data_IF_152518547105
#
_entry.id   IF_152518547105
#
_cell.length_a   1.000
_cell.length_b   1.000
_cell.length_c   1.000
_cell.angle_alpha   90.00
_cell.angle_beta   90.00
_cell.angle_gamma   90.00
#
_symmetry.space_group_name_H-M   'P 1'
#
loop_
_entity.id
_entity.type
_entity.pdbx_description
1 polymer ?
#
# COMPACT_ATOMS: atom_id res chain seq x y z
N UNK A 1 69.82 48.72 -26.25
CA UNK A 1 68.00 49.67 -26.06
C UNK A 1 67.91 49.19 -27.89
N UNK A 2 66.92 48.66 -27.64
CA UNK A 2 65.72 49.29 -29.24
C UNK A 2 65.77 48.48 -30.16
N UNK A 3 65.75 47.74 -31.42
CA UNK A 3 64.19 47.32 -31.30
C UNK A 3 64.15 46.59 -32.45
N UNK A 4 63.40 45.46 -32.64
CA UNK A 4 62.83 44.39 -33.61
C UNK A 4 62.20 45.23 -34.58
N UNK A 5 61.84 44.55 -35.94
CA UNK A 5 60.63 45.27 -36.46
C UNK A 5 60.78 44.38 -38.24
N UNK A 6 59.98 43.27 -37.75
CA UNK A 6 60.07 42.21 -39.06
C UNK A 6 58.37 42.94 -39.18
N UNK A 7 58.44 42.99 -40.50
CA UNK A 7 57.08 42.63 -41.73
C UNK A 7 57.61 41.93 -42.94
N UNK A 8 57.56 41.18 -43.60
CA UNK A 8 57.12 40.71 -44.83
C UNK A 8 55.96 40.57 -45.61
N UNK A 9 55.20 41.01 -46.66
CA UNK A 9 53.93 40.66 -46.88
C UNK A 9 54.18 39.81 -47.68
N UNK A 10 53.47 38.65 -47.71
CA UNK A 10 52.81 37.29 -48.70
C UNK A 10 52.66 37.52 -49.88
N UNK A 11 52.84 36.83 -51.13
CA UNK A 11 51.69 36.72 -52.31
C UNK A 11 52.67 35.75 -52.93
N UNK A 12 52.10 34.32 -52.59
CA UNK A 12 52.59 33.38 -53.93
C UNK A 12 51.09 32.43 -53.45
N UNK A 13 50.73 32.24 -54.02
CA UNK A 13 49.27 31.29 -55.13
C UNK A 13 49.62 30.23 -55.39
N UNK A 14 50.20 29.11 -54.62
CA UNK A 14 50.34 27.76 -55.62
C UNK A 14 49.02 26.71 -55.76
N UNK A 15 48.46 26.46 -56.60
CA UNK A 15 47.89 25.43 -57.22
C UNK A 15 47.87 24.37 -56.80
N UNK A 16 47.21 23.70 -56.00
CA UNK A 16 47.02 22.39 -55.35
C UNK A 16 46.22 21.19 -56.86
N UNK A 17 47.05 19.88 -56.63
CA UNK A 17 46.39 19.20 -57.74
C UNK A 17 44.85 18.45 -57.11
N UNK A 18 43.89 18.58 -57.80
CA UNK A 18 42.46 17.39 -57.39
C UNK A 18 42.77 16.79 -56.54
N UNK A 19 43.72 16.19 -56.99
CA UNK A 19 44.02 14.44 -56.08
C UNK A 19 44.38 14.32 -54.70
N UNK A 20 45.15 15.56 -54.25
CA UNK A 20 44.73 15.68 -52.87
C UNK A 20 43.47 15.75 -52.46
N UNK A 21 42.70 16.87 -52.76
CA UNK A 21 41.28 16.68 -52.04
C UNK A 21 40.19 15.66 -51.65
N UNK A 22 40.02 14.88 -53.19
CA UNK A 22 39.64 13.84 -52.79
C UNK A 22 40.21 12.61 -51.47
N UNK A 23 41.34 12.70 -51.20
CA UNK A 23 42.21 12.05 -49.72
C UNK A 23 41.60 12.90 -48.49
N UNK A 24 41.58 14.18 -49.10
CA UNK A 24 40.81 14.88 -47.59
C UNK A 24 39.25 15.10 -47.45
N UNK A 25 38.63 14.51 -48.15
CA UNK A 25 37.32 14.46 -48.40
C UNK A 25 36.80 13.34 -47.57
N UNK A 26 37.64 12.67 -48.30
CA UNK A 26 37.16 10.55 -47.62
C UNK A 26 37.82 10.70 -46.42
N UNK A 27 38.80 11.36 -46.01
CA UNK A 27 39.40 10.86 -44.14
C UNK A 27 37.98 12.20 -43.46
N UNK A 28 36.94 13.09 -44.02
CA UNK A 28 35.91 13.70 -43.28
C UNK A 28 34.96 12.54 -43.36
N UNK A 29 34.46 11.42 -43.63
CA UNK A 29 33.52 10.78 -44.32
C UNK A 29 33.44 9.50 -43.06
N UNK A 30 34.82 9.29 -42.18
CA UNK A 30 35.38 8.36 -41.68
C UNK A 30 35.26 8.34 -40.19
N UNK A 31 34.93 9.23 -39.58
CA UNK A 31 35.16 9.78 -38.12
C UNK A 31 34.04 8.88 -37.63
N UNK A 32 33.85 8.56 -36.56
CA UNK A 32 32.68 7.70 -35.72
C UNK A 32 32.19 9.12 -35.34
N UNK A 33 30.96 9.14 -35.29
CA UNK A 33 30.06 9.93 -34.84
C UNK A 33 30.64 9.27 -33.41
N UNK A 34 31.00 10.03 -32.59
CA UNK A 34 31.61 9.65 -31.21
C UNK A 34 30.12 9.64 -30.88
N UNK A 35 28.73 8.97 -30.90
CA UNK A 35 27.49 8.94 -29.93
C UNK A 35 28.32 9.05 -28.51
N UNK A 36 28.36 10.56 -27.93
CA UNK A 36 28.55 10.15 -26.16
C UNK A 36 27.58 8.82 -25.61
N UNK A 37 28.25 7.68 -25.09
CA UNK A 37 27.56 6.43 -25.09
C UNK A 37 27.35 7.02 -23.51
N UNK A 38 26.10 7.81 -23.64
CA UNK A 38 25.50 7.72 -22.03
C UNK A 38 25.69 6.55 -21.05
N UNK A 39 25.59 5.23 -21.26
CA UNK A 39 25.67 4.26 -20.56
C UNK A 39 26.64 3.54 -20.26
N UNK A 40 27.55 3.75 -21.27
CA UNK A 40 29.00 3.44 -20.64
C UNK A 40 29.96 4.97 -19.86
N UNK A 41 30.07 5.93 -19.87
CA UNK A 41 30.89 6.80 -19.23
C UNK A 41 30.10 8.04 -18.50
N UNK A 42 30.32 7.31 -17.43
CA UNK A 42 29.98 8.99 -16.30
C UNK A 42 30.78 9.67 -16.38
N UNK A 43 30.58 10.96 -17.62
CA UNK A 43 31.11 12.24 -17.50
C UNK A 43 30.30 13.03 -16.85
N UNK A 44 30.47 13.93 -15.54
CA UNK A 44 30.11 15.11 -14.93
C UNK A 44 29.86 15.87 -15.85
N UNK A 45 28.47 16.46 -15.31
CA UNK A 45 28.08 17.29 -15.87
C UNK A 45 26.74 17.05 -17.46
N UNK A 46 26.99 15.60 -17.57
CA UNK A 46 25.91 15.31 -18.71
C UNK A 46 24.29 14.54 -17.93
N UNK A 47 24.79 13.87 -16.82
CA UNK A 47 23.66 12.85 -15.83
C UNK A 47 22.86 14.18 -15.57
N UNK A 48 22.97 15.66 -15.55
CA UNK A 48 21.62 16.53 -15.38
C UNK A 48 20.49 16.43 -16.41
N UNK A 49 20.82 16.24 -17.30
CA UNK A 49 19.71 15.98 -18.99
C UNK A 49 19.44 14.84 -19.45
N UNK A 50 19.94 13.66 -18.24
CA UNK A 50 19.23 12.66 -18.19
C UNK A 50 17.68 12.53 -17.81
N UNK A 51 16.69 12.56 -18.70
CA UNK A 51 15.59 12.07 -18.76
C UNK A 51 15.06 11.60 -17.15
N UNK A 52 14.01 12.24 -16.40
CA UNK A 52 14.09 11.42 -14.71
C UNK A 52 13.84 10.00 -15.40
N UNK A 53 14.40 9.07 -15.08
CA UNK A 53 13.81 7.79 -15.11
C UNK A 53 12.96 7.58 -14.06
N UNK A 54 12.00 7.44 -14.38
CA UNK A 54 10.48 6.94 -13.28
C UNK A 54 10.70 6.53 -11.88
N UNK A 55 10.88 6.94 -11.48
CA UNK A 55 11.44 6.40 -10.05
C UNK A 55 10.66 4.99 -9.80
N UNK A 56 11.20 4.41 -8.67
CA UNK A 56 10.52 3.23 -8.15
C UNK A 56 9.86 3.62 -7.15
N UNK A 57 8.60 3.21 -6.65
CA UNK A 57 7.97 3.87 -5.96
C UNK A 57 8.35 2.39 -4.54
N UNK A 58 8.65 2.53 -3.65
CA UNK A 58 8.57 1.60 -2.77
C UNK A 58 7.99 2.01 -1.10
N UNK A 59 6.31 0.76 -1.33
CA UNK A 59 5.42 1.00 -0.32
C UNK A 59 5.88 0.16 0.83
N UNK A 60 6.30 0.41 1.94
CA UNK A 60 6.05 -0.34 3.50
C UNK A 60 5.07 0.00 4.20
N UNK A 61 4.21 -0.98 4.28
CA UNK A 61 3.13 -1.36 5.23
C UNK A 61 3.20 -1.97 6.39
N UNK A 62 3.06 -1.20 7.25
CA UNK A 62 2.67 -1.88 8.47
C UNK A 62 1.00 -2.00 9.40
N UNK A 63 0.86 -3.25 9.10
CA UNK A 63 -0.73 -3.39 9.32
C UNK A 63 -0.92 -3.46 10.98
N UNK A 64 -1.97 -2.55 11.50
CA UNK A 64 -2.66 -2.97 13.14
C UNK A 64 -3.48 -4.21 12.80
N UNK A 65 -3.16 -5.49 13.53
CA UNK A 65 -3.58 -6.30 13.90
C UNK A 65 -3.20 -6.72 15.60
N UNK A 66 -3.59 -5.09 16.43
CA UNK A 66 -3.84 -5.44 17.26
C UNK A 66 -5.38 -6.16 18.15
N UNK A 67 -5.52 -6.76 19.35
CA UNK A 67 -6.59 -6.94 20.05
C UNK A 67 -8.09 -6.37 19.18
N UNK A 68 -7.82 -4.83 19.52
CA UNK A 68 -8.78 -4.05 18.97
C UNK A 68 -9.57 -4.33 17.28
N UNK A 69 -8.86 -4.95 16.68
CA UNK A 69 -8.94 -5.06 15.56
C UNK A 69 -9.89 -6.17 14.85
N UNK A 70 -10.20 -7.18 16.22
CA UNK A 70 -10.97 -8.66 16.03
C UNK A 70 -11.57 -8.52 17.43
N UNK A 71 -12.91 -9.48 16.62
CA UNK A 71 -13.69 -9.44 17.54
C UNK A 71 -14.09 -10.38 18.99
N UNK A 72 -12.76 -11.27 18.26
CA UNK A 72 -12.54 -12.47 19.46
C UNK A 72 -11.61 -11.75 20.45
N UNK A 73 -11.30 -10.93 20.86
CA UNK A 73 -10.12 -10.29 21.73
C UNK A 73 -11.03 -9.19 22.63
N UNK A 74 -11.57 -8.39 21.78
CA UNK A 74 -12.61 -7.49 22.58
C UNK A 74 -13.64 -7.26 23.24
N UNK A 75 -14.55 -8.42 22.81
CA UNK A 75 -15.85 -8.71 22.75
C UNK A 75 -16.77 -7.64 22.87
N UNK A 76 -16.29 -6.23 21.81
CA UNK A 76 -17.10 -5.69 22.20
C UNK A 76 -17.22 -4.92 20.43
N UNK A 77 -18.81 -4.58 20.12
CA UNK A 77 -19.52 -3.82 19.03
C UNK A 77 -19.05 -2.97 18.50
N UNK A 78 -17.51 -2.21 18.83
CA UNK A 78 -16.47 -1.12 18.22
C UNK A 78 -15.95 -2.13 17.50
N UNK A 79 -15.50 -3.33 17.33
CA UNK A 79 -14.46 -4.01 16.33
C UNK A 79 -14.84 -3.81 15.13
N UNK A 80 -16.71 -4.10 14.98
CA UNK A 80 -17.50 -3.75 13.94
C UNK A 80 -17.86 -3.02 13.21
N UNK A 81 -17.16 -1.91 14.43
CA UNK A 81 -17.95 -0.65 13.79
C UNK A 81 -19.11 0.02 14.28
N UNK A 82 -19.97 -0.85 15.33
CA UNK A 82 -21.29 -0.73 15.51
C UNK A 82 -21.43 0.24 17.05
N UNK A 83 -22.61 1.38 16.72
CA UNK A 83 -22.51 2.00 18.01
C UNK A 83 -22.52 0.83 19.36
N UNK A 84 -22.33 1.80 19.97
CA UNK A 84 -22.46 0.59 21.80
C UNK A 84 -23.48 0.56 22.08
N UNK A 85 -24.51 -0.20 22.64
CA UNK A 85 -25.94 -0.85 22.85
C UNK A 85 -26.72 -1.07 21.81
N UNK A 86 -26.02 -1.35 20.94
CA UNK A 86 -26.65 -2.47 19.76
C UNK A 86 -26.88 -3.70 19.96
N UNK A 87 -28.03 -4.51 19.59
CA UNK A 87 -27.83 -5.76 20.13
C UNK A 87 -27.16 -6.59 18.75
N UNK A 88 -26.60 -7.61 18.98
CA UNK A 88 -25.58 -8.08 17.93
C UNK A 88 -25.35 -9.78 18.29
N UNK A 89 -25.27 -10.78 17.23
CA UNK A 89 -24.64 -11.95 17.11
C UNK A 89 -22.86 -11.98 16.75
N UNK A 90 -22.19 -12.82 17.14
CA UNK A 90 -21.18 -13.08 16.59
C UNK A 90 -21.00 -14.37 15.28
N UNK A 91 -20.44 -14.24 14.81
CA UNK A 91 -20.01 -15.82 13.82
C UNK A 91 -19.28 -15.39 12.84
N UNK A 92 -18.46 -16.27 12.26
CA UNK A 92 -17.47 -16.32 11.27
C UNK A 92 -17.55 -17.14 9.91
N UNK A 93 -17.01 -16.68 8.92
CA UNK A 93 -17.20 -17.68 7.75
C UNK A 93 -15.75 -17.60 7.04
N UNK A 94 -15.53 -18.42 5.96
CA UNK A 94 -14.37 -18.88 5.53
C UNK A 94 -14.65 -17.64 4.29
N UNK A 95 -13.39 -16.97 3.49
CA UNK A 95 -12.95 -15.97 2.45
C UNK A 95 -13.20 -17.16 1.18
N UNK A 96 -13.91 -16.98 0.27
CA UNK A 96 -13.46 -17.74 -1.27
C UNK A 96 -12.03 -17.25 -1.98
N UNK A 97 -11.01 -17.15 -1.34
CA UNK A 97 -10.38 -16.25 -2.02
C UNK A 97 -8.60 -17.15 -1.97
N UNK A 98 -7.95 -17.03 -2.46
CA UNK A 98 -6.55 -18.01 -2.17
C UNK A 98 -5.74 -17.27 -2.10
N UNK A 99 -4.89 -17.63 -0.68
CA UNK A 99 -5.11 -18.68 -0.17
C UNK A 99 -6.66 -18.25 0.69
N UNK A 100 -7.29 -19.15 1.45
CA UNK A 100 -8.41 -18.99 2.30
C UNK A 100 -8.06 -18.07 3.97
N UNK A 101 -9.07 -17.46 4.08
CA UNK A 101 -9.12 -16.79 5.38
C UNK A 101 -10.22 -17.11 6.13
N UNK A 102 -10.15 -16.73 7.50
CA UNK A 102 -11.53 -16.49 8.44
C UNK A 102 -12.16 -14.99 8.63
N UNK A 103 -13.44 -14.77 8.38
CA UNK A 103 -14.01 -13.78 8.49
C UNK A 103 -15.06 -13.51 9.22
N UNK A 104 -14.42 -12.97 10.59
CA UNK A 104 -15.14 -12.10 11.84
C UNK A 104 -16.28 -11.34 11.43
N UNK A 105 -17.46 -11.66 11.74
CA UNK A 105 -18.28 -10.42 11.47
C UNK A 105 -19.42 -10.85 12.91
N UNK A 106 -19.70 -9.09 13.45
CA UNK A 106 -20.94 -8.84 13.61
C UNK A 106 -22.57 -9.03 12.90
N UNK A 107 -23.45 -9.85 13.16
CA UNK A 107 -24.30 -9.69 12.78
C UNK A 107 -25.80 -9.24 13.19
N UNK A 108 -26.15 -8.23 12.89
CA UNK A 108 -27.15 -7.21 13.58
C UNK A 108 -28.38 -6.78 12.76
N UNK A 109 -29.77 -6.23 12.83
CA UNK A 109 -30.56 -5.44 12.31
C UNK A 109 -29.69 -4.21 11.90
N UNK A 110 -30.28 -3.85 10.32
CA UNK A 110 -30.16 -2.16 10.07
C UNK A 110 -31.28 -1.75 9.62
N UNK A 111 -31.91 -0.55 9.87
CA UNK A 111 -33.26 0.44 9.34
C UNK A 111 -32.11 1.08 8.30
N UNK A 112 -33.39 1.09 7.31
CA UNK A 112 -32.85 1.71 5.63
C UNK A 112 -33.98 2.65 5.92
N UNK A 113 -35.31 2.67 6.10
CA UNK A 113 -35.78 3.74 5.70
C UNK A 113 -37.35 3.45 6.68
N UNK A 114 -37.80 4.88 6.97
CA UNK A 114 -39.04 4.94 7.65
C UNK A 114 -39.85 5.86 6.54
N UNK A 115 -41.48 5.38 7.39
CA UNK A 115 -41.99 5.95 6.38
C UNK A 115 -43.40 6.54 7.97
N UNK A 116 -43.79 7.82 7.31
CA UNK A 116 -45.18 8.02 8.27
C UNK A 116 -46.15 9.11 7.39
N UNK A 117 -47.01 8.53 7.29
CA UNK A 117 -48.38 9.11 6.22
C UNK A 117 -47.74 8.17 5.01
N UNK A 118 -47.48 9.49 3.89
CA UNK A 118 -47.40 9.26 3.16
C UNK A 118 -45.73 9.59 2.30
N UNK A 119 -44.95 10.53 3.60
CA UNK A 119 -43.77 10.59 3.58
C UNK A 119 -42.55 9.88 3.83
N UNK A 120 -41.47 9.89 3.07
CA UNK A 120 -40.60 8.67 3.20
C UNK A 120 -39.64 9.44 3.65
N UNK A 121 -38.30 8.61 4.44
CA UNK A 121 -37.23 9.24 5.36
C UNK A 121 -36.19 8.16 4.97
N UNK A 122 -34.60 8.17 4.71
CA UNK A 122 -34.08 7.51 4.31
C UNK A 122 -33.24 7.35 6.34
N UNK A 123 -33.13 6.14 6.41
CA UNK A 123 -32.21 6.17 7.95
C UNK A 123 -30.35 5.84 7.65
N UNK A 124 -29.86 6.82 8.75
CA UNK A 124 -28.38 6.47 8.79
C UNK A 124 -27.96 7.73 7.92
N UNK A 125 -26.78 7.64 7.29
CA UNK A 125 -26.11 8.29 6.35
C UNK A 125 -26.18 8.28 4.59
N UNK A 126 -26.14 9.34 4.01
CA UNK A 126 -26.69 9.33 2.60
C UNK A 126 -25.96 8.70 1.70
N UNK A 127 -25.12 7.59 2.38
CA UNK A 127 -24.29 6.63 1.33
C UNK A 127 -25.45 5.21 1.24
N UNK A 128 -26.55 5.53 1.53
CA UNK A 128 -27.16 4.36 1.85
C UNK A 128 -27.29 3.11 2.88
N UNK A 129 -26.10 3.48 3.51
CA UNK A 129 -26.10 2.13 4.75
C UNK A 129 -26.79 1.78 5.63
N UNK A 130 -27.57 2.68 6.02
CA UNK A 130 -28.66 2.00 6.54
C UNK A 130 -28.12 3.04 8.24
N UNK A 131 -29.05 2.80 9.73
CA UNK A 131 -28.66 3.12 10.75
C UNK A 131 -28.93 1.58 11.40
N UNK A 132 -28.12 1.59 12.82
CA UNK A 132 -28.30 0.58 13.68
C UNK A 132 -29.48 0.70 14.75
N UNK A 133 -29.74 1.94 14.51
CA UNK A 133 -31.11 2.17 15.52
C UNK A 133 -32.77 2.43 14.98
N UNK A 134 -33.62 2.31 15.42
CA UNK A 134 -34.49 2.98 15.31
C UNK A 134 -34.87 4.54 15.95
N UNK A 135 -35.43 5.07 14.96
CA UNK A 135 -35.04 6.58 15.68
C UNK A 135 -35.76 7.32 14.91
N UNK A 136 -36.40 8.34 15.22
CA UNK A 136 -37.05 9.52 14.63
C UNK A 136 -35.92 10.51 13.31
N UNK A 137 -34.93 10.40 14.40
CA UNK A 137 -33.77 11.52 14.13
C UNK A 137 -32.60 10.49 13.44
N UNK A 138 -32.45 9.57 13.61
CA UNK A 138 -31.62 7.93 12.61
C UNK A 138 -32.45 8.47 11.40
N UNK A 139 -33.49 8.68 11.21
CA UNK A 139 -34.78 8.43 10.11
C UNK A 139 -35.46 9.54 9.53
N UNK A 140 -34.76 10.94 9.40
CA UNK A 140 -34.91 12.25 9.12
C UNK A 140 -34.53 12.83 7.64
N UNK A 141 -33.93 12.25 7.42
CA UNK A 141 -33.74 12.79 5.75
C UNK A 141 -35.35 12.55 4.72
N UNK A 142 -35.66 13.51 4.30
CA UNK A 142 -36.79 13.21 3.16
C UNK A 142 -36.16 12.94 2.04
N UNK A 143 -37.26 11.75 1.55
CA UNK A 143 -37.02 10.82 0.12
C UNK A 143 -37.98 10.72 -0.89
N UNK A 144 -37.84 10.43 -2.11
CA UNK A 144 -38.92 9.94 -2.77
C UNK A 144 -39.26 8.54 -2.47
N UNK A 145 -40.38 7.71 -2.85
CA UNK A 145 -40.38 6.63 -2.13
C UNK A 145 -39.45 5.38 -2.87
N UNK A 146 -38.87 4.86 -1.88
CA UNK A 146 -38.15 3.64 -2.55
C UNK A 146 -38.82 2.41 -2.73
N UNK A 147 -37.43 1.28 -3.12
CA UNK A 147 -38.05 -0.10 -3.54
C UNK A 147 -38.29 -0.79 -2.04
N UNK A 148 -39.15 -1.40 -1.91
CA UNK A 148 -39.26 -2.03 -0.59
C UNK A 148 -39.18 -3.23 -0.54
N UNK A 149 -38.84 -3.97 -1.48
CA UNK A 149 -38.65 -5.45 -1.84
C UNK A 149 -37.16 -6.15 -1.76
N UNK A 150 -37.51 -6.80 -0.70
CA UNK A 150 -36.43 -7.02 0.07
C UNK A 150 -36.00 -6.70 1.87
N UNK A 151 -37.23 -5.68 2.26
CA UNK A 151 -37.20 -5.26 3.68
C UNK A 151 -38.50 -6.05 4.61
N UNK A 152 -37.99 -6.41 5.83
CA UNK A 152 -38.75 -6.47 6.54
C UNK A 152 -40.02 -4.96 7.10
N UNK A 153 -40.83 -5.04 7.73
CA UNK A 153 -41.33 -3.44 7.86
C UNK A 153 -41.98 -4.18 9.43
N UNK A 154 -41.83 -2.96 10.41
CA UNK A 154 -42.55 -3.19 11.61
C UNK A 154 -42.93 -1.77 11.71
N UNK A 155 -44.07 -1.58 12.81
CA UNK A 155 -44.72 -0.19 13.07
C UNK A 155 -44.24 0.21 14.36
N UNK A 156 -44.14 1.15 14.90
CA UNK A 156 -43.74 1.62 16.26
C UNK A 156 -43.98 3.02 16.27
N UNK A 157 -45.04 3.85 17.12
CA UNK A 157 -45.46 4.88 16.89
C UNK A 157 -45.92 5.52 16.16
N UNK A 158 -46.85 5.43 15.53
CA UNK A 158 -47.12 5.58 14.34
C UNK A 158 -46.23 5.73 12.94
N UNK A 159 -45.26 5.09 13.31
CA UNK A 159 -44.35 5.08 11.68
C UNK A 159 -43.54 3.60 11.40
N UNK A 160 -43.93 3.41 9.82
CA UNK A 160 -43.06 2.28 9.40
C UNK A 160 -41.70 2.19 9.22
N UNK A 161 -41.11 1.75 9.76
CA UNK A 161 -39.91 1.16 9.44
C UNK A 161 -39.19 -0.04 8.66
N UNK A 162 -38.66 0.54 7.77
CA UNK A 162 -38.37 -0.96 6.84
C UNK A 162 -36.73 -1.00 6.84
N UNK A 163 -36.54 -2.44 7.31
CA UNK A 163 -35.10 -2.73 7.80
C UNK A 163 -34.54 -4.12 7.20
N UNK A 164 -33.32 -4.89 8.07
CA UNK A 164 -33.11 -6.32 7.58
C UNK A 164 -32.47 -6.54 8.51
N UNK A 165 -32.92 -7.69 8.50
CA UNK A 165 -32.37 -8.43 9.76
C UNK A 165 -31.11 -9.20 9.57
N UNK A 166 -29.99 -9.53 10.37
CA UNK A 166 -29.26 -10.50 10.00
C UNK A 166 -28.01 -10.06 8.92
N UNK A 167 -28.15 -8.90 9.04
CA UNK A 167 -26.47 -7.90 8.42
C UNK A 167 -25.33 -8.38 8.86
N UNK A 168 -25.30 -8.46 8.07
CA UNK A 168 -23.09 -9.25 8.52
C UNK A 168 -22.30 -7.84 8.05
N UNK A 169 -22.00 -7.40 9.38
CA UNK A 169 -20.44 -6.14 9.22
C UNK A 169 -19.50 -7.16 10.01
N UNK A 170 -18.20 -6.58 9.26
CA UNK A 170 -16.83 -7.49 9.86
C UNK A 170 -16.06 -6.77 9.85
N UNK A 171 -15.91 -7.50 11.00
CA UNK A 171 -14.54 -6.78 12.11
C UNK A 171 -13.38 -6.02 10.99
N UNK A 172 -13.02 -5.18 11.98
CA UNK A 172 -11.73 -4.33 11.37
C UNK A 172 -10.77 -4.86 10.47
N UNK A 173 -10.31 -6.19 11.86
CA UNK A 173 -9.11 -7.13 10.86
C UNK A 173 -9.14 -7.58 9.72
N UNK A 174 -11.25 -8.07 9.57
CA UNK A 174 -11.67 -8.90 8.09
C UNK A 174 -11.31 -7.98 6.74
N UNK A 175 -11.94 -6.91 7.19
CA UNK A 175 -11.89 -5.61 6.28
C UNK A 175 -10.91 -4.78 5.70
N UNK A 176 -9.88 -5.20 7.07
CA UNK A 176 -8.07 -4.89 6.20
C UNK A 176 -7.59 -6.03 5.43
N UNK A 177 -8.06 -7.33 5.52
CA UNK A 177 -7.54 -8.60 4.54
C UNK A 177 -8.19 -8.51 3.77
N UNK A 178 -9.31 -7.95 3.71
CA UNK A 178 -10.09 -7.95 2.08
C UNK A 178 -9.86 -6.81 1.13
N UNK A 179 -9.41 -5.42 1.90
CA UNK A 179 -8.84 -4.52 1.10
C UNK A 179 -7.38 -5.16 0.83
N UNK A 180 -6.51 -5.12 1.72
CA UNK A 180 -5.20 -5.76 0.79
C UNK A 180 -5.17 -6.99 0.03
N UNK A 181 -6.52 -7.93 0.00
CA UNK A 181 -6.19 -8.48 -0.63
C UNK A 181 -6.70 -8.09 -2.68
N UNK A 182 -7.90 -7.16 -2.12
CA UNK A 182 -8.40 -6.33 -3.41
C UNK A 182 -7.27 -5.47 -4.11
N UNK A 183 -6.01 -5.34 -2.95
CA UNK A 183 -4.72 -4.32 -3.79
C UNK A 183 -4.17 -5.22 -4.35
N UNK A 184 -4.06 -6.29 -4.01
CA UNK A 184 -3.09 -7.55 -4.22
C UNK A 184 -3.57 -8.41 -5.56
N UNK A 185 -5.39 -8.27 -5.96
CA UNK A 185 -5.55 -8.53 -7.34
C UNK A 185 -5.83 -7.23 -7.91
N UNK A 186 -5.61 -5.94 -7.76
CA UNK A 186 -5.43 -4.85 -8.92
C UNK A 186 -4.47 -4.82 -9.79
N UNK A 187 -4.21 -5.06 -11.23
CA UNK A 187 -3.93 -4.86 -12.23
C UNK A 187 -3.37 -3.30 -12.45
N UNK A 188 -3.99 -2.55 -12.09
CA UNK A 188 -3.14 -1.55 -12.34
C UNK A 188 -1.96 -0.64 -11.99
N UNK A 189 -1.27 -1.58 -10.95
CA UNK A 189 0.01 -0.96 -9.91
C UNK A 189 0.82 -1.86 -11.04
N UNK A 190 1.95 -0.71 -11.66
CA UNK A 190 3.06 -1.46 -12.48
C UNK A 190 3.90 -2.44 -11.29
N UNK A 191 4.22 -3.72 -12.01
CA UNK A 191 4.72 -4.43 -11.11
C UNK A 191 6.44 -4.55 -11.71
N UNK A 192 6.38 -3.57 -12.58
CA UNK A 192 7.86 -3.15 -12.81
C UNK A 192 8.40 -2.24 -11.94
N UNK A 193 7.65 -0.98 -11.23
CA UNK A 193 7.97 -0.03 -10.96
C UNK A 193 7.53 0.36 -9.28
N UNK A 194 6.69 -0.33 -8.85
CA UNK A 194 5.99 -0.69 -7.38
C UNK A 194 6.35 -1.72 -7.00
N UNK A 195 7.25 -1.58 -5.51
CA UNK A 195 7.57 -2.38 -4.75
C UNK A 195 6.87 -2.51 -3.40
N UNK A 196 6.48 -3.37 -2.95
CA UNK A 196 5.56 -3.56 -1.76
C UNK A 196 5.82 -4.51 -0.69
N UNK A 197 5.96 -3.95 0.61
CA UNK A 197 6.19 -5.02 1.76
C UNK A 197 5.37 -4.67 2.79
N UNK A 198 5.26 -5.46 3.75
CA UNK A 198 4.25 -5.90 5.05
C UNK A 198 5.08 -6.18 5.66
N UNK A 199 4.84 -5.36 7.07
CA UNK A 199 4.73 -5.72 8.31
C UNK A 199 3.50 -5.84 8.83
N UNK A 200 3.65 -6.35 10.30
CA UNK A 200 2.22 -6.29 11.46
C UNK A 200 2.74 -5.64 12.74
N UNK A 201 1.36 -5.48 13.44
CA UNK A 201 1.66 -5.52 14.78
C UNK A 201 0.57 -4.93 15.40
N UNK A 202 -0.31 -6.11 16.53
CA UNK A 202 1.34 -6.43 17.32
C UNK A 202 1.55 -8.45 16.71
N UNK A 203 3.02 -8.00 16.46
CA UNK A 203 3.57 -9.37 16.47
C UNK A 203 4.28 -9.92 17.88
N UNK A 204 4.60 -11.24 17.39
CA UNK A 204 5.40 -12.18 18.35
C UNK A 204 6.62 -11.64 18.57
N UNK A 205 7.36 -11.27 19.67
CA UNK A 205 9.12 -10.83 19.85
C UNK A 205 10.27 -11.42 19.84
N UNK A 206 9.64 -13.17 19.41
CA UNK A 206 10.64 -14.50 18.31
C UNK A 206 10.98 -14.02 16.95
N UNK A 207 11.83 -14.73 16.78
CA UNK A 207 12.68 -14.27 15.94
C UNK A 207 11.83 -14.98 14.40
N UNK A 208 11.02 -15.66 14.86
CA UNK A 208 10.06 -16.05 13.45
C UNK A 208 8.47 -15.35 12.99
N UNK A 209 8.28 -15.27 11.92
CA UNK A 209 7.43 -14.51 11.45
C UNK A 209 6.26 -15.12 11.64
N UNK A 210 5.73 -16.23 12.32
CA UNK A 210 4.67 -17.17 12.67
C UNK A 210 3.59 -16.59 13.33
N UNK A 211 2.51 -16.83 12.89
CA UNK A 211 1.20 -16.71 13.64
C UNK A 211 0.85 -17.58 13.90
N UNK A 212 0.54 -17.65 15.27
CA UNK A 212 -0.38 -18.95 15.99
C UNK A 212 -2.21 -18.77 16.46
N UNK A 213 -2.51 -19.06 16.37
CA UNK A 213 -3.79 -18.85 16.52
C UNK A 213 -4.34 -19.72 17.40
N UNK A 214 -5.16 -18.87 18.81
CA UNK A 214 -6.08 -19.50 19.80
C UNK A 214 -7.56 -20.09 18.73
N UNK A 215 -8.07 -21.19 19.85
CA UNK A 215 -9.32 -21.72 19.20
C UNK A 215 -10.44 -20.98 18.91
N UNK A 216 -10.52 -19.57 19.18
CA UNK A 216 -11.11 -18.69 18.95
C UNK A 216 -10.94 -17.35 17.80
N UNK A 217 -9.18 -18.26 17.16
CA UNK A 217 -9.30 -17.34 15.94
C UNK A 217 -8.65 -16.07 16.22
N UNK A 218 -7.73 -16.18 17.44
CA UNK A 218 -6.94 -14.60 17.87
C UNK A 218 -5.81 -15.07 17.70
N UNK A 219 -4.85 -14.23 17.78
CA UNK A 219 -2.88 -14.68 17.56
C UNK A 219 -2.54 -14.89 19.12
N UNK A 220 -2.16 -16.34 19.05
CA UNK A 220 -2.05 -16.66 20.16
C UNK A 220 -0.37 -15.73 20.88
N UNK A 221 0.18 -15.45 19.98
CA UNK A 221 2.19 -15.65 20.05
C UNK A 221 2.04 -13.73 19.88
N UNK A 222 1.04 -12.86 19.36
CA UNK A 222 1.32 -11.81 19.74
C UNK A 222 1.41 -10.96 21.13
N UNK A 223 2.49 -10.34 21.35
CA UNK A 223 2.71 -9.74 22.58
C UNK A 223 2.54 -8.49 22.95
N UNK A 224 1.63 -7.65 22.35
CA UNK A 224 1.09 -6.31 22.80
C UNK A 224 2.23 -5.29 22.60
N UNK A 225 3.67 -5.52 22.05
CA UNK A 225 4.60 -4.52 22.23
C UNK A 225 5.42 -4.95 21.16
N UNK A 226 5.64 -5.29 20.09
CA UNK A 226 6.23 -5.93 19.29
C UNK A 226 5.77 -5.08 18.00
N UNK A 227 6.26 -4.76 16.69
CA UNK A 227 6.07 -4.68 15.50
C UNK A 227 6.77 -5.40 14.35
N UNK A 228 6.90 -5.94 13.48
CA UNK A 228 7.72 -6.70 12.13
C UNK A 228 7.23 -6.59 10.96
N UNK A 229 8.46 -6.71 10.26
CA UNK A 229 8.21 -6.56 8.81
C UNK A 229 8.49 -8.29 8.62
N UNK A 230 7.37 -8.90 7.72
CA UNK A 230 6.96 -10.19 8.00
C UNK A 230 7.32 -10.74 6.43
N UNK A 231 7.02 -9.33 5.38
CA UNK A 231 7.12 -9.75 3.92
C UNK A 231 8.34 -8.43 3.54
N UNK A 232 9.50 -8.79 3.36
CA UNK A 232 10.07 -7.56 2.48
C UNK A 232 9.65 -7.05 1.43
N UNK A 233 10.07 -5.84 1.24
CA UNK A 233 9.05 -4.88 -0.07
C UNK A 233 10.09 -5.36 -1.29
N UNK A 234 9.50 -6.09 -2.21
CA UNK A 234 10.22 -6.41 -3.44
C UNK A 234 8.91 -6.06 -4.72
N UNK A 235 9.38 -6.04 -5.62
CA UNK A 235 9.03 -5.90 -7.01
C UNK A 235 7.45 -6.77 -6.88
N UNK A 236 6.19 -5.72 -7.20
CA UNK A 236 4.99 -6.43 -7.30
C UNK A 236 4.28 -7.49 -8.37
N UNK A 237 5.26 -8.40 -8.81
CA UNK A 237 5.01 -9.61 -9.35
C UNK A 237 4.29 -10.59 -8.64
N UNK A 238 3.65 -11.39 -9.46
CA UNK A 238 2.76 -12.63 -9.08
C UNK A 238 3.50 -13.31 -7.51
N UNK A 239 4.62 -13.53 -7.72
CA UNK A 239 5.42 -14.09 -6.60
C UNK A 239 4.88 -13.55 -5.26
N UNK A 240 5.49 -12.32 -5.32
CA UNK A 240 5.45 -10.96 -4.13
C UNK A 240 3.97 -10.93 -3.94
N UNK A 241 3.04 -10.87 -4.50
CA UNK A 241 1.61 -10.28 -4.56
C UNK A 241 1.18 -11.89 -4.06
N UNK A 242 1.83 -13.19 -4.37
CA UNK A 242 1.19 -14.39 -3.47
C UNK A 242 1.70 -14.10 -2.08
N UNK A 243 3.29 -13.70 -1.67
CA UNK A 243 3.72 -13.91 -0.36
C UNK A 243 2.86 -12.86 0.82
N UNK A 244 2.59 -11.52 0.15
CA UNK A 244 1.54 -10.87 0.60
C UNK A 244 0.65 -11.82 1.37
N UNK A 245 -0.32 -12.16 0.02
CA UNK A 245 -1.76 -12.85 0.81
C UNK A 245 -1.54 -13.62 1.32
N UNK A 246 -0.31 -14.42 1.55
CA UNK A 246 -0.05 -15.59 2.31
C UNK A 246 0.10 -15.20 3.88
N UNK A 247 0.99 -14.10 3.74
CA UNK A 247 1.11 -13.43 5.45
C UNK A 247 -0.21 -12.59 5.73
N UNK A 248 -0.96 -12.01 5.12
CA UNK A 248 -2.14 -11.52 5.73
C UNK A 248 -3.59 -11.99 5.70
N UNK A 249 -3.61 -13.38 5.30
CA UNK A 249 -4.30 -14.10 5.16
C UNK A 249 -4.00 -15.22 6.92
N UNK A 250 -2.98 -15.30 6.82
CA UNK A 250 -2.28 -15.57 7.92
C UNK A 250 -2.41 -14.85 9.46
N UNK A 251 -2.56 -13.62 9.29
CA UNK A 251 -2.98 -12.62 10.46
C UNK A 251 -3.64 -12.32 11.43
N UNK A 252 -3.35 -12.38 12.34
CA UNK A 252 -4.62 -12.65 13.93
C UNK A 252 -4.46 -11.42 14.31
N UNK A 253 -5.68 -11.14 15.05
CA UNK A 253 -6.11 -10.06 16.20
C UNK A 253 -5.46 -10.66 17.35
N UNK A 254 -4.45 -9.49 17.96
CA UNK A 254 -4.09 -9.93 19.11
C UNK A 254 -3.78 -8.54 20.02
N UNK A 255 -3.89 -8.59 21.34
CA UNK A 255 -2.58 -8.28 22.37
C UNK A 255 -2.82 -6.78 22.04
N UNK A 256 -1.85 -5.58 22.91
CA UNK A 256 -1.52 -4.14 22.81
C UNK A 256 -1.39 -3.64 21.40
N UNK A 257 -1.47 -2.33 21.44
CA UNK A 257 -1.26 -1.59 19.73
C UNK A 257 0.14 -1.05 19.86
N UNK A 258 1.43 -1.77 19.66
CA UNK A 258 2.83 -1.06 19.66
C UNK A 258 3.23 0.00 18.71
N UNK A 259 2.10 0.81 18.31
CA UNK A 259 2.42 1.89 16.95
C UNK A 259 4.07 2.55 16.70
N UNK A 260 4.30 3.02 18.43
CA UNK A 260 5.65 3.55 18.05
C UNK A 260 6.80 2.03 17.57
N UNK A 261 6.45 1.51 18.50
CA UNK A 261 7.84 0.11 17.55
C UNK A 261 7.35 -0.23 16.00
N UNK A 262 5.64 0.26 15.96
CA UNK A 262 5.55 -0.17 14.39
C UNK A 262 6.36 0.73 13.77
N UNK A 263 6.06 2.00 13.46
CA UNK A 263 7.10 3.01 13.50
C UNK A 263 8.60 2.76 13.08
N UNK A 264 9.00 2.65 14.60
CA UNK A 264 10.62 1.84 14.01
C UNK A 264 10.86 1.03 13.49
N UNK A 265 10.68 -0.07 13.59
CA UNK A 265 10.71 -0.80 13.23
C UNK A 265 10.46 -0.78 11.00
N UNK A 266 9.57 -0.16 10.86
CA UNK A 266 9.48 0.52 9.42
C UNK A 266 10.42 1.42 9.03
N UNK A 267 10.96 2.40 9.95
CA UNK A 267 11.95 3.14 9.92
C UNK A 267 13.22 2.41 9.60
N UNK A 268 13.60 1.23 10.32
CA UNK A 268 14.84 0.93 10.43
C UNK A 268 14.90 0.00 9.46
N UNK A 269 13.75 -0.62 8.58
CA UNK A 269 13.71 -1.23 7.66
C UNK A 269 14.02 -0.72 5.95
N UNK A 270 13.45 0.36 6.05
CA UNK A 270 13.73 1.61 5.25
C UNK A 270 15.06 1.89 4.78
N UNK A 271 15.26 2.36 6.11
CA UNK A 271 16.76 2.86 6.19
C UNK A 271 18.10 1.77 6.02
N UNK A 272 17.64 1.02 6.59
CA UNK A 272 18.48 -0.08 6.81
C UNK A 272 18.91 -0.63 4.96
N UNK A 273 18.11 -0.79 4.09
CA UNK A 273 17.40 -1.01 3.04
C UNK A 273 18.26 -0.28 2.15
N UNK A 274 18.41 1.11 2.59
CA UNK A 274 19.03 2.27 2.08
C UNK A 274 21.12 2.23 1.94
N UNK A 275 21.44 1.30 2.80
CA UNK A 275 22.71 1.05 3.09
C UNK A 275 23.18 0.19 2.31
N UNK A 276 23.87 0.58 0.97
CA UNK A 276 24.86 -0.38 0.55
C UNK A 276 26.38 -0.39 1.28
N UNK A 277 26.39 -1.38 2.18
CA UNK A 277 27.04 -1.42 2.65
C UNK A 277 28.31 -1.52 1.89
N UNK A 278 29.03 -0.32 1.93
CA UNK A 278 30.38 -0.37 1.35
C UNK A 278 31.37 -0.06 2.64
N UNK A 279 31.73 -1.64 3.16
CA UNK A 279 32.35 -1.46 3.87
C UNK A 279 33.69 -0.84 3.47
N UNK A 280 34.23 0.20 4.29
CA UNK A 280 35.48 0.68 3.90
C UNK A 280 36.79 -0.09 4.51
N UNK A 281 36.97 -0.63 4.18
CA UNK A 281 38.09 -1.75 4.41
C UNK A 281 38.82 -0.82 5.40
N UNK A 282 38.33 -1.25 6.84
CA UNK A 282 39.59 -0.81 7.90
C UNK A 282 40.73 -1.47 7.37
N UNK A 283 41.57 -0.69 7.17
CA UNK A 283 42.81 -1.08 7.05
C UNK A 283 43.54 -2.23 7.86
N UNK A 284 44.23 -3.17 6.97
CA UNK A 284 45.28 -4.05 7.67
C UNK A 284 46.20 -2.98 8.36
N UNK A 285 46.09 -2.56 9.52
CA UNK A 285 47.62 -2.42 10.29
C UNK A 285 48.27 -4.03 10.17
N UNK A 286 49.18 -3.98 9.23
CA UNK A 286 50.57 -4.77 9.80
C UNK A 286 51.28 -3.63 10.08
N UNK A 287 51.80 -3.75 11.00
CA UNK A 287 53.21 -3.41 11.32
C UNK A 287 53.44 -3.91 13.05
N UNK A 288 54.87 -5.13 12.76
CA UNK A 288 55.34 -6.03 13.63
C UNK A 288 54.48 -6.20 15.08
#
# INVERSE_FOLDING_TARGET
>A
MKRLNTVSPMSGKVALPLKYLVVAMAAMVALPVAQADVAGKKIGDLEIYKAAEGGKTTITMMLDTSGSMTLNQVNSAVTCDIPVGTNYTKGFENSNTVPIYRKDYCETTKFYYRKRGNTWYSCGASDGSGSFTYGVAECDTEIVNPTTNGFISGTANGNTYYYKNNVRIYDRLTRLKDAIFTLMDNTQLDPNKVAIGIGQFSSQSNSDNVVEFNTNGTAKNADGSSGKILVPAELLNDVQRLKIKVAVAAAGGGNGTPTANAYAEAGAYMLGKILPLHILPLGKNTLE
#
